data_IF_546412446861
#
_entry.id   IF_546412446861
#
_cell.length_a   1.000
_cell.length_b   1.000
_cell.length_c   1.000
_cell.angle_alpha   90.00
_cell.angle_beta   90.00
_cell.angle_gamma   90.00
#
_symmetry.space_group_name_H-M   'P 1'
#
loop_
_entity.id
_entity.type
_entity.pdbx_description
1 polymer ?
#
# COMPACT_ATOMS: atom_id res chain seq x y z
N UNK A 1 24.96 9.66 -20.10
CA UNK A 1 24.87 11.14 -19.11
C UNK A 1 26.38 12.29 -19.73
N UNK A 2 27.38 11.72 -19.71
CA UNK A 2 28.36 12.47 -20.00
C UNK A 2 28.45 13.36 -21.32
N UNK A 3 27.94 12.52 -22.63
CA UNK A 3 27.72 13.13 -23.92
C UNK A 3 26.32 14.21 -24.30
N UNK A 4 25.09 13.92 -22.82
CA UNK A 4 24.01 14.34 -22.90
C UNK A 4 24.40 15.58 -21.92
N UNK A 5 25.02 16.12 -20.78
CA UNK A 5 25.27 16.96 -20.08
C UNK A 5 26.41 17.57 -19.59
N UNK A 6 27.61 16.54 -20.13
CA UNK A 6 28.92 17.07 -20.68
C UNK A 6 29.50 18.52 -20.71
N UNK A 7 28.55 19.26 -21.71
CA UNK A 7 29.22 20.57 -22.36
C UNK A 7 28.15 21.27 -21.37
N UNK A 8 27.36 21.53 -20.79
CA UNK A 8 26.76 21.93 -19.81
C UNK A 8 27.13 22.58 -18.27
N UNK A 9 27.50 21.10 -17.69
CA UNK A 9 28.09 20.84 -16.17
C UNK A 9 29.51 20.52 -16.28
N UNK A 10 29.97 20.68 -17.27
CA UNK A 10 31.87 20.23 -17.36
C UNK A 10 31.51 18.10 -17.47
N UNK A 11 32.34 18.04 -18.71
CA UNK A 11 32.27 16.52 -18.45
C UNK A 11 33.16 16.29 -17.17
N UNK A 12 34.33 16.51 -17.18
CA UNK A 12 35.36 16.02 -16.26
C UNK A 12 34.52 16.23 -14.74
N UNK A 13 33.71 16.97 -13.85
CA UNK A 13 32.85 16.96 -13.26
C UNK A 13 32.20 16.15 -12.98
N UNK A 14 31.06 15.47 -14.36
CA UNK A 14 30.39 14.55 -14.63
C UNK A 14 30.87 13.22 -13.90
N UNK A 15 32.09 13.04 -14.84
CA UNK A 15 32.81 11.79 -14.88
C UNK A 15 33.47 11.25 -13.28
N UNK A 16 33.97 12.25 -12.43
CA UNK A 16 34.14 12.22 -10.96
C UNK A 16 32.56 12.03 -10.51
N UNK A 17 31.75 12.55 -10.57
CA UNK A 17 30.49 12.11 -9.94
C UNK A 17 29.61 11.19 -9.85
N UNK A 18 30.03 10.58 -11.54
CA UNK A 18 29.79 8.67 -11.96
C UNK A 18 31.20 7.90 -11.19
N UNK A 19 32.06 8.72 -10.32
CA UNK A 19 33.23 7.76 -9.75
C UNK A 19 33.65 7.05 -11.40
N UNK A 20 34.23 7.49 -12.42
CA UNK A 20 34.75 7.27 -13.70
C UNK A 20 36.28 7.21 -13.64
N UNK A 21 37.16 6.48 -13.30
CA UNK A 21 38.49 6.57 -13.61
C UNK A 21 39.12 7.39 -14.47
N UNK A 22 39.90 8.42 -14.39
CA UNK A 22 40.49 8.88 -15.16
C UNK A 22 41.56 8.49 -16.55
N UNK A 23 41.19 7.45 -16.54
CA UNK A 23 41.55 6.22 -17.82
C UNK A 23 40.48 5.98 -18.33
N UNK A 24 39.66 5.94 -18.13
CA UNK A 24 38.16 5.35 -19.16
C UNK A 24 37.68 6.92 -19.55
N UNK A 25 38.44 7.82 -19.40
CA UNK A 25 38.12 9.01 -20.33
C UNK A 25 39.25 9.14 -21.75
N UNK A 26 40.31 8.31 -21.55
CA UNK A 26 40.62 7.79 -23.15
C UNK A 26 39.59 6.93 -23.50
N UNK A 27 38.58 7.01 -24.24
CA UNK A 27 37.90 6.96 -25.67
C UNK A 27 38.43 5.30 -26.37
N UNK A 28 40.14 5.44 -26.02
CA UNK A 28 40.81 4.59 -27.03
C UNK A 28 40.48 2.74 -26.44
N UNK A 29 40.09 1.84 -27.52
CA UNK A 29 39.60 0.30 -26.84
C UNK A 29 40.71 -0.08 -25.53
N UNK A 30 39.78 -0.46 -24.79
CA UNK A 30 40.83 -1.28 -23.71
C UNK A 30 41.03 -2.46 -24.00
N UNK A 31 42.32 -2.84 -24.28
CA UNK A 31 43.32 -3.71 -24.58
C UNK A 31 42.41 -5.00 -23.28
N UNK A 32 42.04 -5.97 -24.30
CA UNK A 32 41.62 -7.20 -22.99
C UNK A 32 42.85 -7.55 -22.29
N UNK A 33 43.12 -7.38 -21.19
CA UNK A 33 43.80 -7.38 -20.28
C UNK A 33 43.41 -8.77 -19.75
N UNK A 34 44.54 -9.82 -19.80
CA UNK A 34 44.40 -11.36 -19.78
C UNK A 34 44.21 -11.91 -18.43
N UNK A 35 43.34 -12.91 -18.31
CA UNK A 35 42.61 -13.65 -16.93
C UNK A 35 43.13 -13.58 -16.43
N UNK A 36 43.74 -13.39 -15.28
CA UNK A 36 44.95 -13.59 -14.28
C UNK A 36 43.84 -14.50 -12.92
N UNK A 37 44.42 -16.16 -12.61
CA UNK A 37 44.01 -16.91 -12.12
C UNK A 37 44.06 -16.41 -10.24
N UNK A 38 42.56 -15.50 -10.10
CA UNK A 38 42.53 -15.01 -8.88
C UNK A 38 42.30 -16.19 -7.69
N UNK A 39 42.91 -16.11 -6.58
CA UNK A 39 43.24 -16.97 -5.48
C UNK A 39 41.67 -16.24 -4.67
N UNK A 40 40.63 -16.66 -3.98
CA UNK A 40 39.28 -16.49 -3.45
C UNK A 40 39.74 -15.15 -2.13
N UNK A 41 40.76 -14.99 -1.74
CA UNK A 41 40.83 -13.99 -1.01
C UNK A 41 41.48 -12.88 -1.88
N UNK A 42 42.21 -13.06 -2.45
CA UNK A 42 42.52 -11.69 -3.50
C UNK A 42 41.23 -11.41 -4.31
N UNK A 43 39.95 -12.10 -4.77
CA UNK A 43 38.82 -11.83 -4.42
C UNK A 43 37.67 -11.33 -3.71
N UNK A 44 37.47 -11.57 -2.57
CA UNK A 44 37.26 -10.95 -1.38
C UNK A 44 37.69 -9.80 -0.96
N UNK A 45 38.82 -9.45 -0.69
CA UNK A 45 39.15 -7.64 -1.19
C UNK A 45 39.21 -7.17 -2.31
N UNK A 46 39.33 -7.45 -3.37
CA UNK A 46 38.25 -7.07 -4.83
C UNK A 46 37.28 -6.02 -4.95
N UNK A 47 36.34 -6.67 -3.80
CA UNK A 47 35.28 -6.26 -3.80
C UNK A 47 34.64 -5.09 -3.99
N UNK A 48 33.78 -4.15 -4.27
CA UNK A 48 33.10 -2.78 -4.46
C UNK A 48 31.89 -2.87 -2.49
N UNK A 49 32.57 -2.30 -1.50
CA UNK A 49 32.32 -2.47 -0.79
C UNK A 49 30.92 -1.31 -0.78
N UNK A 50 31.07 -0.38 -1.32
CA UNK A 50 30.40 1.12 -1.32
C UNK A 50 29.18 0.32 -2.24
N UNK A 51 28.85 -0.22 -2.70
CA UNK A 51 27.97 -1.41 -3.43
C UNK A 51 27.25 -2.15 -3.13
N UNK A 52 27.92 -2.89 -2.20
CA UNK A 52 27.71 -3.69 -1.62
C UNK A 52 26.14 -3.09 -0.09
N UNK A 53 26.55 -2.03 0.15
CA UNK A 53 26.03 -1.24 1.52
C UNK A 53 24.63 -0.58 0.89
N UNK A 54 25.15 0.26 -0.22
CA UNK A 54 23.63 0.39 -0.96
C UNK A 54 22.63 -0.22 -1.47
N UNK A 55 23.60 -1.60 -1.60
CA UNK A 55 22.39 -3.02 -2.00
C UNK A 55 21.51 -3.45 -0.81
N UNK A 56 22.53 -3.25 0.15
CA UNK A 56 21.86 -4.26 1.36
C UNK A 56 20.59 -2.66 1.96
N UNK A 57 21.17 -2.10 1.84
CA UNK A 57 20.36 -0.60 1.66
C UNK A 57 18.80 -1.14 1.63
N UNK A 58 18.97 -1.58 0.06
CA UNK A 58 17.33 -1.49 -1.21
C UNK A 58 17.34 -2.86 -0.40
N UNK A 59 17.79 -3.83 -0.01
CA UNK A 59 17.01 -5.27 0.29
C UNK A 59 16.44 -5.22 1.65
N UNK A 60 16.89 -4.22 2.62
CA UNK A 60 16.24 -3.77 3.96
C UNK A 60 14.95 -3.08 3.81
N UNK A 61 15.12 -2.26 2.58
CA UNK A 61 14.02 -1.76 2.46
C UNK A 61 12.71 -2.51 1.83
N UNK A 62 13.12 -3.81 1.57
CA UNK A 62 11.64 -4.09 0.64
C UNK A 62 10.91 -4.70 2.02
N UNK A 63 9.46 -4.56 1.48
CA UNK A 63 8.63 -4.85 2.22
C UNK A 63 8.84 -6.81 2.42
N UNK A 64 8.64 -7.58 1.16
CA UNK A 64 8.58 -8.57 1.33
C UNK A 64 9.99 -9.42 2.27
N UNK A 65 11.24 -9.02 1.82
CA UNK A 65 12.16 -9.31 2.85
C UNK A 65 12.05 -9.01 4.22
N UNK A 66 11.23 -8.02 4.76
CA UNK A 66 11.41 -7.54 6.30
C UNK A 66 10.38 -8.40 6.57
N UNK A 67 9.27 -9.25 5.95
CA UNK A 67 8.13 -9.67 6.50
C UNK A 67 8.74 -11.19 6.54
N UNK A 68 9.36 -11.98 5.43
CA UNK A 68 10.56 -12.99 5.76
C UNK A 68 11.92 -12.84 6.82
N UNK A 69 11.90 -11.50 7.12
CA UNK A 69 13.37 -11.20 8.14
C UNK A 69 12.51 -11.34 9.15
N UNK A 70 11.38 -10.61 9.74
CA UNK A 70 10.79 -10.89 10.58
C UNK A 70 10.30 -12.43 10.87
N UNK A 71 9.37 -13.19 10.07
CA UNK A 71 9.25 -14.13 10.30
C UNK A 71 10.45 -15.24 10.88
N UNK A 72 11.68 -15.11 10.30
CA UNK A 72 12.94 -15.91 10.69
C UNK A 72 13.27 -15.46 11.96
N UNK A 73 13.46 -14.53 12.38
CA UNK A 73 13.42 -14.08 13.71
C UNK A 73 12.87 -14.16 14.97
N UNK A 74 11.70 -14.50 14.21
CA UNK A 74 10.13 -15.41 15.29
C UNK A 74 10.93 -16.92 15.51
N UNK A 75 11.49 -17.40 14.33
CA UNK A 75 11.61 -19.31 14.29
C UNK A 75 12.81 -19.25 15.74
N UNK A 76 14.25 -18.16 15.35
CA UNK A 76 14.83 -17.82 16.55
C UNK A 76 14.74 -17.71 17.81
N UNK A 77 13.68 -16.73 18.07
CA UNK A 77 12.84 -16.41 19.44
C UNK A 77 12.25 -17.56 19.67
N UNK A 78 11.17 -18.10 18.76
CA UNK A 78 10.79 -19.39 19.30
C UNK A 78 11.33 -20.74 20.29
N UNK A 79 12.88 -20.53 19.75
CA UNK A 79 13.46 -21.62 20.85
C UNK A 79 13.99 -21.00 22.07
N UNK A 80 13.52 -19.77 22.16
CA UNK A 80 13.85 -19.45 23.90
C UNK A 80 12.34 -19.61 24.17
N UNK A 81 11.40 -19.11 24.18
CA UNK A 81 9.84 -19.14 24.35
C UNK A 81 8.66 -20.47 22.96
N UNK A 82 8.47 -20.77 23.43
CA UNK A 82 7.74 -21.35 22.63
C UNK A 82 6.06 -20.46 22.30
N UNK A 83 5.77 -19.56 22.80
CA UNK A 83 4.82 -18.63 22.44
C UNK A 83 5.52 -17.86 21.06
N UNK A 84 6.34 -18.07 20.72
CA UNK A 84 6.82 -17.29 19.46
C UNK A 84 6.73 -18.42 18.17
N UNK A 85 6.18 -19.57 18.18
CA UNK A 85 5.86 -20.69 17.45
C UNK A 85 4.51 -19.90 17.26
N UNK A 86 3.79 -19.75 17.88
CA UNK A 86 1.86 -19.52 17.84
C UNK A 86 1.81 -17.66 16.32
N UNK A 87 2.80 -17.28 16.66
CA UNK A 87 3.17 -15.96 15.75
C UNK A 87 3.35 -16.17 14.08
N UNK A 88 3.71 -17.45 14.17
CA UNK A 88 3.84 -18.26 12.41
C UNK A 88 2.73 -18.70 12.23
N UNK A 89 1.58 -18.68 12.91
CA UNK A 89 0.19 -18.86 11.98
C UNK A 89 -0.54 -18.12 11.62
N UNK A 90 -0.05 -16.53 11.81
CA UNK A 90 -0.27 -15.56 11.56
C UNK A 90 -0.60 -15.18 9.64
N UNK A 91 0.53 -16.35 9.46
CA UNK A 91 0.94 -16.05 7.88
C UNK A 91 0.12 -16.56 6.90
N UNK A 92 -0.28 -17.42 7.46
CA UNK A 92 -2.16 -18.39 7.14
C UNK A 92 -3.03 -17.01 5.90
N UNK A 93 -2.83 -15.97 7.24
CA UNK A 93 -3.75 -14.98 6.53
C UNK A 93 -2.87 -13.71 5.43
N UNK A 94 -1.87 -14.16 5.42
CA UNK A 94 -1.07 -12.79 4.16
C UNK A 94 -0.93 -14.17 2.69
N UNK A 95 -0.94 -15.89 3.62
CA UNK A 95 -0.43 -16.65 1.89
C UNK A 95 -1.84 -16.93 1.27
N UNK A 96 -2.89 -16.44 1.81
CA UNK A 96 -4.36 -16.61 0.83
C UNK A 96 -4.63 -15.68 0.27
N UNK A 97 -5.25 -15.24 -1.16
CA UNK A 97 -5.34 -14.26 -2.04
C UNK A 97 -6.49 -13.58 -1.65
N UNK A 98 -7.13 -14.21 -0.85
CA UNK A 98 -8.65 -13.64 -0.16
C UNK A 98 -8.76 -13.18 1.42
N UNK A 99 -8.13 -13.92 1.95
CA UNK A 99 -7.74 -12.57 3.45
C UNK A 99 -7.02 -11.88 3.11
N UNK A 100 -6.21 -11.85 2.33
CA UNK A 100 -4.56 -10.82 1.88
C UNK A 100 -5.72 -9.51 1.37
N UNK A 101 -6.95 -9.74 1.20
CA UNK A 101 -8.00 -8.53 0.45
C UNK A 101 -8.60 -8.35 1.43
N UNK A 102 -9.39 -9.27 2.76
CA UNK A 102 -10.16 -8.99 3.95
C UNK A 102 -8.41 -7.88 4.62
N UNK A 103 -7.60 -7.90 4.55
CA UNK A 103 -6.87 -7.27 5.55
C UNK A 103 -6.73 -6.28 4.60
N UNK A 104 -6.31 -6.59 3.76
CA UNK A 104 -6.35 -4.91 2.69
C UNK A 104 -7.33 -3.91 2.39
N UNK A 105 -8.82 -4.21 3.02
CA UNK A 105 -9.68 -3.61 3.20
C UNK A 105 -9.65 -2.59 4.67
N UNK A 106 -9.29 -2.98 5.55
CA UNK A 106 -9.09 -2.33 6.63
C UNK A 106 -7.78 -1.78 6.57
N UNK A 107 -6.73 -2.00 6.32
CA UNK A 107 -5.66 -1.19 5.68
C UNK A 107 -5.95 0.13 4.96
N UNK A 108 -6.84 0.03 4.10
CA UNK A 108 -6.82 0.60 2.77
C UNK A 108 -7.22 2.04 3.56
N UNK A 109 -8.36 2.20 4.71
CA UNK A 109 -8.61 3.54 5.35
C UNK A 109 -8.02 3.64 6.40
N UNK A 110 -6.78 2.79 6.66
CA UNK A 110 -6.30 2.76 8.08
C UNK A 110 -6.00 4.29 8.55
N UNK A 111 -5.58 5.27 7.50
CA UNK A 111 -5.46 6.35 8.20
C UNK A 111 -7.05 7.36 9.05
N UNK A 112 -7.51 6.91 8.26
CA UNK A 112 -8.75 7.53 8.52
C UNK A 112 -9.24 6.77 10.04
N UNK A 113 -9.34 5.55 10.16
CA UNK A 113 -9.21 4.56 11.05
C UNK A 113 -8.75 5.16 12.27
N UNK A 114 -7.04 5.61 12.48
CA UNK A 114 -6.54 5.87 13.19
C UNK A 114 -7.05 7.29 13.77
N UNK A 115 -7.50 8.25 12.86
CA UNK A 115 -7.95 9.43 13.24
C UNK A 115 -9.40 9.25 13.76
N UNK A 116 -10.02 8.33 13.58
CA UNK A 116 -11.40 8.66 14.25
C UNK A 116 -11.47 7.91 15.35
N UNK A 117 -10.46 6.97 16.06
CA UNK A 117 -9.59 6.30 17.22
C UNK A 117 -9.96 6.96 17.95
N UNK A 118 -8.76 8.37 17.87
CA UNK A 118 -8.29 9.27 18.00
C UNK A 118 -9.59 10.94 18.23
N UNK A 119 -10.49 10.71 17.75
CA UNK A 119 -11.27 11.19 18.27
C UNK A 119 -12.14 10.60 19.35
N UNK A 120 -12.22 9.63 19.53
CA UNK A 120 -13.07 8.53 20.29
C UNK A 120 -12.51 8.69 21.93
N UNK A 121 -11.26 8.85 21.39
CA UNK A 121 -10.39 8.90 23.13
C UNK A 121 -10.73 10.52 23.40
N UNK A 122 -10.62 11.43 22.82
CA UNK A 122 -10.62 12.65 23.02
C UNK A 122 -12.13 13.09 23.81
N UNK A 123 -13.13 12.35 23.00
CA UNK A 123 -14.73 12.42 23.43
C UNK A 123 -14.97 11.74 24.66
N UNK A 124 -14.24 11.16 24.81
CA UNK A 124 -14.36 10.05 26.02
C UNK A 124 -13.33 11.12 26.95
N UNK A 125 -12.35 11.69 27.37
CA UNK A 125 -11.97 11.77 28.13
C UNK A 125 -12.24 13.40 28.40
N UNK A 126 -13.10 14.30 27.58
CA UNK A 126 -14.50 15.36 27.96
C UNK A 126 -15.15 14.82 28.32
N UNK A 127 -16.01 13.41 28.54
CA UNK A 127 -16.64 13.02 29.46
C UNK A 127 -16.02 12.53 30.46
N UNK A 128 -14.82 12.33 30.77
CA UNK A 128 -14.02 11.41 32.11
C UNK A 128 -14.11 12.82 32.67
N UNK A 129 -13.82 13.95 32.36
CA UNK A 129 -12.89 15.18 33.13
C UNK A 129 -14.84 15.87 33.76
N UNK A 130 -15.91 15.73 33.17
CA UNK A 130 -16.90 15.92 33.29
C UNK A 130 -17.66 14.87 34.73
N UNK A 131 -17.25 13.71 34.61
CA UNK A 131 -17.64 12.73 35.32
C UNK A 131 -16.41 12.77 37.02
N UNK A 132 -15.20 13.27 36.33
CA UNK A 132 -14.33 13.01 37.66
C UNK A 132 -14.77 14.27 38.83
N UNK A 133 -15.10 15.33 37.89
CA UNK A 133 -15.44 16.74 38.72
C UNK A 133 -16.97 16.57 39.59
N UNK A 134 -17.71 16.47 38.84
CA UNK A 134 -19.00 16.39 39.39
C UNK A 134 -19.78 15.39 39.87
N UNK A 135 -19.54 14.45 39.18
CA UNK A 135 -20.02 13.08 39.25
C UNK A 135 -18.76 11.95 40.08
N UNK A 136 -18.02 12.16 40.49
CA UNK A 136 -17.01 11.20 41.21
C UNK A 136 -17.77 10.40 42.41
N UNK A 137 -18.79 10.71 43.08
CA UNK A 137 -19.54 10.20 44.26
C UNK A 137 -20.06 8.97 43.81
N UNK A 138 -20.83 8.79 42.80
CA UNK A 138 -21.06 7.42 41.88
C UNK A 138 -19.74 6.25 41.61
N UNK A 139 -18.85 6.40 40.94
CA UNK A 139 -18.31 5.59 40.62
C UNK A 139 -17.45 4.92 41.64
N UNK A 140 -18.44 4.27 42.68
CA UNK A 140 -18.26 3.74 44.04
C UNK A 140 -18.53 1.97 43.46
N UNK A 141 -17.56 0.88 43.53
CA UNK A 141 -18.02 -0.15 42.90
C UNK A 141 -17.76 -0.98 43.78
N UNK A 142 -17.74 -0.58 45.30
CA UNK A 142 -17.21 -1.50 46.45
C UNK A 142 -18.54 -2.30 46.61
N UNK A 143 -18.92 -3.70 46.77
CA UNK A 143 -19.64 -4.61 47.30
C UNK A 143 -19.99 -4.43 48.95
N UNK A 144 -18.39 -4.41 49.81
CA UNK A 144 -18.50 -4.21 50.94
C UNK A 144 -18.47 -2.49 51.68
N UNK A 145 -19.34 -2.47 52.34
CA UNK A 145 -19.16 -0.70 52.90
C UNK A 145 -18.06 -0.27 53.73
N UNK A 146 -17.10 -1.28 53.92
CA UNK A 146 -15.75 -0.77 54.58
C UNK A 146 -14.45 -1.37 53.28
N UNK A 147 -14.29 -0.86 52.40
CA UNK A 147 -13.51 -1.24 51.43
C UNK A 147 -13.79 -0.23 50.15
N UNK A 148 -14.06 1.00 50.27
CA UNK A 148 -14.82 1.94 48.95
C UNK A 148 -13.82 1.82 47.88
N UNK A 149 -13.95 0.96 46.35
CA UNK A 149 -13.12 0.78 45.15
C UNK A 149 -13.65 1.74 44.19
N UNK A 150 -13.55 3.04 44.60
CA UNK A 150 -13.91 3.81 43.96
C UNK A 150 -12.66 4.44 42.66
N UNK A 151 -13.41 4.34 41.44
CA UNK A 151 -12.91 4.41 40.19
C UNK A 151 -12.56 5.79 39.84
N UNK A 152 -13.30 7.02 40.42
CA UNK A 152 -12.77 7.76 40.17
C UNK A 152 -11.99 8.88 40.99
N UNK A 153 -10.93 8.01 41.54
CA UNK A 153 -10.04 8.97 42.61
C UNK A 153 -9.07 9.32 42.08
N UNK A 154 -8.28 9.02 40.99
CA UNK A 154 -7.14 9.27 40.10
C UNK A 154 -7.71 9.43 38.89
N UNK A 155 -7.47 10.64 38.11
CA UNK A 155 -7.93 10.68 36.57
C UNK A 155 -7.35 9.50 35.97
N UNK A 156 -5.97 9.24 35.68
CA UNK A 156 -6.32 7.72 34.62
C UNK A 156 -6.51 6.49 34.98
N UNK A 157 -7.27 6.46 36.29
CA UNK A 157 -7.64 5.26 36.45
C UNK A 157 -9.03 5.68 36.20
N UNK A 158 -10.58 7.21 36.31
CA UNK A 158 -11.28 7.38 35.85
C UNK A 158 -11.26 7.45 33.78
N UNK A 159 -10.46 7.81 33.75
CA UNK A 159 -10.04 7.52 31.95
C UNK A 159 -10.45 6.24 31.83
N UNK A 160 -9.57 5.40 32.29
CA UNK A 160 -9.18 4.09 31.89
C UNK A 160 -10.24 3.16 31.93
N UNK A 161 -11.03 3.77 32.93
CA UNK A 161 -12.50 3.19 33.16
C UNK A 161 -13.45 3.22 32.05
N UNK A 162 -13.78 4.72 32.17
CA UNK A 162 -14.41 5.10 30.18
C UNK A 162 -14.05 3.99 29.52
N UNK A 163 -12.80 4.20 29.11
CA UNK A 163 -12.24 3.99 28.30
C UNK A 163 -12.29 2.38 28.28
N UNK A 164 -12.41 1.47 28.96
CA UNK A 164 -12.00 0.05 28.93
C UNK A 164 -14.08 -0.95 28.91
N UNK A 165 -14.79 0.07 30.14
CA UNK A 165 -15.76 -0.36 30.33
C UNK A 165 -16.63 0.33 29.84
N UNK A 166 -16.62 1.63 29.77
CA UNK A 166 -17.96 2.91 28.99
C UNK A 166 -18.12 2.17 27.20
N UNK A 167 -16.90 2.23 27.07
CA UNK A 167 -16.85 2.05 25.23
C UNK A 167 -17.17 1.13 25.02
N UNK A 168 -17.31 -0.30 25.50
CA UNK A 168 -17.11 -1.52 25.43
C UNK A 168 -18.68 -2.01 26.02
N UNK A 169 -19.46 -1.44 26.91
CA UNK A 169 -20.79 -1.45 27.32
C UNK A 169 -21.70 -1.27 26.55
N UNK A 170 -22.68 -1.97 26.02
CA UNK A 170 -23.50 -1.86 25.06
C UNK A 170 -24.64 -0.80 24.95
N UNK A 171 -24.66 -0.69 26.27
CA UNK A 171 -25.68 0.28 26.65
C UNK A 171 -24.78 1.70 26.99
N UNK A 172 -23.93 1.81 27.08
CA UNK A 172 -23.03 3.20 27.60
C UNK A 172 -22.50 2.82 29.48
N UNK A 173 -22.21 4.30 29.47
CA UNK A 173 -21.49 3.90 31.06
C UNK A 173 -22.31 3.93 32.02
N UNK A 174 -23.83 4.43 31.77
CA UNK A 174 -24.94 4.34 32.98
C UNK A 174 -25.16 2.57 33.24
N UNK A 175 -24.82 1.48 32.18
CA UNK A 175 -25.17 0.42 32.98
C UNK A 175 -23.99 -0.19 33.90
N UNK A 176 -23.12 0.60 33.98
CA UNK A 176 -21.83 0.38 34.89
C UNK A 176 -21.54 1.13 36.37
N UNK A 177 -22.44 1.93 36.19
CA UNK A 177 -22.63 2.78 37.06
C UNK A 177 -23.62 2.91 38.13
N UNK A 178 -23.58 3.39 39.65
CA UNK A 178 -25.10 3.13 40.18
C UNK A 178 -26.35 3.88 40.43
N UNK A 179 -27.48 3.56 40.38
CA UNK A 179 -28.81 4.19 39.88
C UNK A 179 -28.48 5.85 40.03
N UNK A 180 -28.78 7.13 39.30
CA UNK A 180 -28.72 7.74 39.38
C UNK A 180 -29.89 8.55 40.52
N UNK A 181 -30.89 7.20 40.69
CA UNK A 181 -32.21 7.85 41.44
C UNK A 181 -32.52 8.27 43.08
N UNK A 182 -32.96 9.38 43.07
CA UNK A 182 -32.75 10.09 44.69
C UNK A 182 -31.79 10.52 45.08
N UNK A 183 -30.99 11.21 44.38
CA UNK A 183 -29.51 12.17 44.07
C UNK A 183 -30.10 14.04 43.76
N UNK A 184 -29.78 14.54 44.53
CA UNK A 184 -29.91 16.45 43.66
C UNK A 184 -29.36 16.76 42.12
N UNK A 185 -28.18 15.48 41.32
CA UNK A 185 -27.92 15.70 40.12
C UNK A 185 -28.46 14.35 39.35
N UNK A 186 -29.48 13.86 39.49
CA UNK A 186 -30.29 12.41 38.88
C UNK A 186 -30.38 13.30 37.62
N UNK A 187 -31.19 14.15 37.22
CA UNK A 187 -31.45 14.53 35.52
C UNK A 187 -29.95 15.20 34.75
N UNK A 188 -28.85 15.67 35.50
CA UNK A 188 -27.93 16.03 34.66
C UNK A 188 -27.11 14.85 35.04
N UNK A 189 -27.42 13.66 35.66
CA UNK A 189 -26.80 12.23 35.19
C UNK A 189 -27.66 11.30 34.26
N UNK A 190 -28.64 11.44 34.26
CA UNK A 190 -29.87 11.25 33.10
C UNK A 190 -28.92 11.68 31.89
N UNK A 191 -28.99 12.96 31.56
CA UNK A 191 -28.26 13.56 30.74
C UNK A 191 -27.15 13.38 29.79
N UNK A 192 -26.10 13.28 31.36
CA UNK A 192 -24.84 12.60 30.73
C UNK A 192 -24.83 11.20 30.46
N UNK A 193 -25.68 10.17 30.92
CA UNK A 193 -25.70 8.37 30.54
C UNK A 193 -26.02 8.86 28.98
N UNK A 194 -27.14 9.74 28.84
CA UNK A 194 -27.83 9.18 27.04
C UNK A 194 -27.14 10.19 26.44
N UNK A 195 -26.46 10.99 26.26
CA UNK A 195 -25.52 11.78 25.90
C UNK A 195 -24.01 11.17 25.43
N UNK A 196 -23.51 10.60 26.73
CA UNK A 196 -22.75 9.42 26.13
C UNK A 196 -22.92 8.41 25.22
N UNK A 197 -24.10 7.55 25.96
CA UNK A 197 -25.00 6.54 24.80
C UNK A 197 -25.02 6.74 23.39
N UNK A 198 -25.69 8.39 22.94
CA UNK A 198 -25.79 8.28 22.23
C UNK A 198 -24.55 8.87 20.43
N UNK A 199 -23.43 9.78 21.38
CA UNK A 199 -22.19 9.97 20.69
C UNK A 199 -21.03 8.94 20.60
N UNK A 200 -20.82 8.54 21.58
CA UNK A 200 -19.91 7.00 21.67
C UNK A 200 -20.06 5.78 21.05
N UNK A 201 -21.55 5.29 21.48
CA UNK A 201 -21.78 3.76 20.99
C UNK A 201 -22.61 4.01 20.00
N UNK A 202 -23.54 4.99 19.54
CA UNK A 202 -24.33 4.82 18.55
C UNK A 202 -23.43 5.57 17.04
N UNK A 203 -23.32 6.45 17.60
CA UNK A 203 -22.37 7.75 16.13
C UNK A 203 -21.55 6.89 16.10
N UNK A 204 -20.35 7.00 17.00
CA UNK A 204 -18.74 6.99 16.87
C UNK A 204 -18.53 5.40 16.62
N UNK A 205 -18.84 4.69 17.24
CA UNK A 205 -18.68 3.09 16.82
C UNK A 205 -19.62 2.43 15.62
N UNK A 206 -20.40 3.25 15.21
CA UNK A 206 -20.62 3.32 13.92
C UNK A 206 -20.26 3.87 12.20
N UNK A 207 -19.67 4.77 12.84
CA UNK A 207 -18.47 5.29 11.71
C UNK A 207 -17.54 4.48 11.78
N UNK A 208 -17.15 4.20 12.84
CA UNK A 208 -15.66 2.99 12.71
C UNK A 208 -16.37 1.76 11.90
N UNK A 209 -17.48 1.22 12.03
CA UNK A 209 -17.88 0.43 11.56
C UNK A 209 -18.48 0.23 10.03
N UNK A 210 -18.51 1.42 10.05
CA UNK A 210 -19.24 2.14 8.34
C UNK A 210 -17.88 2.17 7.35
N UNK A 211 -16.68 2.92 8.28
CA UNK A 211 -15.74 2.67 7.04
C UNK A 211 -14.81 1.42 6.83
N UNK A 212 -15.12 0.36 7.52
CA UNK A 212 -14.48 -1.36 7.36
C UNK A 212 -15.49 -1.55 5.80
N UNK A 213 -16.69 -1.50 5.87
CA UNK A 213 -17.79 -1.61 5.05
C UNK A 213 -17.79 -0.83 3.55
N UNK A 214 -17.53 0.31 3.89
CA UNK A 214 -17.12 1.46 2.75
C UNK A 214 -15.66 0.92 1.80
N UNK A 215 -14.65 0.46 3.17
CA UNK A 215 -13.50 -0.06 2.31
C UNK A 215 -13.91 -1.48 1.59
N UNK A 216 -14.75 -2.32 1.89
CA UNK A 216 -15.06 -3.28 1.16
C UNK A 216 -15.66 -3.01 -0.09
N UNK A 217 -16.60 -2.41 -0.01
CA UNK A 217 -17.63 -1.99 -1.09
C UNK A 217 -16.21 -1.14 -2.58
N UNK A 218 -15.46 -0.11 -1.96
CA UNK A 218 -14.19 -0.19 -3.28
C UNK A 218 -13.20 -0.61 -3.69
N UNK A 219 -13.13 -1.67 -2.89
CA UNK A 219 -12.28 -2.89 -3.10
C UNK A 219 -13.21 -3.23 -4.02
N UNK A 220 -14.39 -3.83 -4.44
CA UNK A 220 -15.08 -4.72 -5.30
C UNK A 220 -15.43 -3.86 -6.13
N UNK A 221 -15.74 -2.41 -6.44
CA UNK A 221 -15.69 -1.63 -7.40
C UNK A 221 -14.61 -1.58 -8.54
N UNK A 222 -13.41 -1.33 -7.62
CA UNK A 222 -11.84 -1.29 -8.11
C UNK A 222 -11.88 -2.70 -9.36
N UNK A 223 -12.39 -3.75 -8.48
CA UNK A 223 -12.29 -4.70 -9.57
C UNK A 223 -12.90 -4.53 -10.33
N UNK A 224 -14.27 -4.60 -10.42
CA UNK A 224 -15.09 -4.66 -11.43
C UNK A 224 -14.76 -3.81 -12.74
N UNK A 225 -14.25 -2.11 -12.69
CA UNK A 225 -13.83 -1.20 -13.08
C UNK A 225 -12.66 -1.88 -13.95
N UNK A 226 -12.05 -2.48 -13.54
CA UNK A 226 -10.42 -3.07 -14.23
C UNK A 226 -11.29 -4.27 -14.88
N UNK A 227 -12.47 -5.52 -14.76
CA UNK A 227 -13.23 -5.87 -15.44
C UNK A 227 -13.62 -5.70 -16.62
N UNK A 228 -14.89 -4.07 -16.24
CA UNK A 228 -15.27 -3.47 -17.47
C UNK A 228 -14.76 -2.98 -18.26
N UNK A 229 -13.14 -2.33 -17.81
CA UNK A 229 -12.75 -1.50 -18.64
C UNK A 229 -11.99 -2.56 -19.65
N UNK A 230 -11.37 -3.55 -19.68
CA UNK A 230 -10.81 -4.54 -20.42
C UNK A 230 -12.26 -5.10 -21.36
N UNK A 231 -13.28 -5.11 -20.84
CA UNK A 231 -14.62 -6.01 -22.01
C UNK A 231 -15.28 -4.97 -23.17
N UNK A 232 -14.83 -3.03 -22.58
CA UNK A 232 -15.90 -2.18 -22.98
C UNK A 232 -14.90 -1.86 -24.22
N UNK A 233 -13.71 -1.74 -24.17
CA UNK A 233 -13.07 -0.97 -25.22
C UNK A 233 -11.26 -1.84 -25.03
N UNK A 234 -10.71 -1.39 -26.09
CA UNK A 234 -9.66 -1.84 -26.35
C UNK A 234 -8.17 -1.06 -25.41
N UNK A 235 -7.50 -1.48 -24.93
CA UNK A 235 -6.58 -1.16 -23.82
C UNK A 235 -5.54 -0.20 -24.83
N UNK A 236 -5.06 -0.68 -25.71
CA UNK A 236 -4.20 0.32 -26.44
C UNK A 236 -4.71 1.21 -27.33
N UNK A 237 -5.25 1.27 -28.22
CA UNK A 237 -6.15 2.15 -29.16
C UNK A 237 -7.34 2.73 -28.19
N UNK A 238 -8.30 2.67 -27.19
CA UNK A 238 -9.18 3.29 -26.41
C UNK A 238 -10.03 3.07 -26.76
N UNK A 239 -10.43 2.54 -28.11
CA UNK A 239 -11.38 2.47 -29.12
C UNK A 239 -12.84 1.37 -28.07
N UNK A 240 -14.19 2.00 -28.24
CA UNK A 240 -15.18 1.37 -27.53
C UNK A 240 -15.34 -0.10 -28.22
N UNK A 241 -16.03 -1.06 -28.08
CA UNK A 241 -16.53 -2.37 -28.25
C UNK A 241 -17.41 -2.29 -29.30
N UNK A 242 -18.12 -1.03 -29.25
CA UNK A 242 -19.32 -0.87 -29.98
C UNK A 242 -19.21 -0.53 -31.06
N UNK A 243 -17.84 0.39 -31.43
CA UNK A 243 -17.39 0.40 -32.70
C UNK A 243 -17.01 -1.12 -33.90
N UNK A 244 -16.36 -1.73 -33.09
CA UNK A 244 -15.55 -3.04 -33.53
C UNK A 244 -16.93 -3.83 -33.65
N UNK A 245 -17.71 -4.01 -32.78
CA UNK A 245 -19.36 -5.08 -32.96
C UNK A 245 -20.41 -4.47 -34.60
N UNK A 246 -20.28 -3.66 -34.70
CA UNK A 246 -20.77 -3.50 -36.28
C UNK A 246 -20.44 -4.95 -36.94
N UNK A 247 -19.22 -5.47 -37.14
CA UNK A 247 -18.72 -6.79 -36.97
C UNK A 247 -19.19 -7.87 -36.31
N UNK A 248 -19.41 -8.73 -37.01
CA UNK A 248 -19.32 -10.28 -35.90
C UNK A 248 -18.36 -10.19 -35.18
N UNK A 249 -18.23 -10.83 -34.05
CA UNK A 249 -17.23 -10.98 -33.09
C UNK A 249 -15.76 -10.03 -33.78
N UNK A 250 -16.37 -8.74 -34.06
CA UNK A 250 -15.01 -7.63 -34.23
C UNK A 250 -14.47 -7.35 -32.96
N UNK A 251 -14.76 -7.10 -31.82
CA UNK A 251 -13.88 -6.61 -30.75
C UNK A 251 -13.29 -7.94 -30.28
N UNK A 252 -13.29 -8.84 -30.53
CA UNK A 252 -12.68 -9.93 -29.88
C UNK A 252 -11.56 -10.60 -31.49
N UNK A 253 -11.80 -10.27 -32.61
CA UNK A 253 -10.62 -10.11 -33.43
C UNK A 253 -9.51 -9.41 -33.05
N UNK A 254 -10.47 -7.87 -33.03
CA UNK A 254 -9.28 -6.73 -32.57
C UNK A 254 -8.53 -6.95 -31.68
N UNK A 255 -8.82 -7.15 -30.36
CA UNK A 255 -8.21 -7.83 -29.42
C UNK A 255 -7.18 -9.07 -29.42
N UNK A 256 -7.38 -9.81 -29.75
CA UNK A 256 -6.43 -11.47 -30.38
C UNK A 256 -5.70 -11.25 -31.61
N UNK A 257 -6.16 -10.74 -32.14
CA UNK A 257 -5.62 -10.44 -34.00
C UNK A 257 -4.34 -9.23 -33.96
N UNK A 258 -5.33 -8.38 -34.15
CA UNK A 258 -4.40 -6.64 -34.28
C UNK A 258 -3.73 -5.88 -33.35
N UNK A 259 -4.44 -6.30 -32.29
CA UNK A 259 -3.80 -5.64 -30.86
C UNK A 259 -3.91 -6.55 -29.63
N UNK A 260 -3.01 -7.58 -30.09
CA UNK A 260 -2.30 -8.30 -28.86
C UNK A 260 -1.85 -7.90 -27.88
N UNK A 261 -1.94 -7.55 -26.30
CA UNK A 261 -0.88 -7.45 -25.70
C UNK A 261 0.48 -8.05 -25.73
N UNK A 262 -0.08 -9.40 -25.92
CA UNK A 262 1.55 -10.07 -25.68
C UNK A 262 2.49 -10.47 -27.20
N UNK A 263 2.02 -9.81 -28.29
CA UNK A 263 2.38 -9.70 -29.64
C UNK A 263 3.47 -8.33 -29.39
N UNK A 264 3.13 -7.06 -28.32
CA UNK A 264 3.98 -6.15 -28.47
C UNK A 264 5.24 -6.37 -27.31
N UNK A 265 5.29 -7.29 -26.07
CA UNK A 265 5.96 -7.92 -25.27
C UNK A 265 7.06 -8.97 -26.36
N UNK A 266 6.92 -9.61 -27.15
CA UNK A 266 7.25 -10.19 -28.04
C UNK A 266 7.99 -9.59 -29.49
N UNK A 267 7.37 -8.66 -30.16
CA UNK A 267 7.65 -7.71 -30.78
C UNK A 267 9.03 -7.23 -30.20
N UNK A 268 9.04 -6.52 -28.87
CA UNK A 268 10.22 -5.76 -28.31
C UNK A 268 11.34 -6.66 -27.97
N UNK A 269 11.05 -7.84 -28.00
CA UNK A 269 12.19 -8.75 -27.50
C UNK A 269 12.72 -9.46 -29.09
N UNK A 270 11.96 -9.73 -29.84
CA UNK A 270 12.27 -9.63 -31.48
C UNK A 270 13.32 -8.51 -32.18
N UNK A 271 13.23 -7.97 -31.61
CA UNK A 271 13.98 -6.19 -31.69
C UNK A 271 15.55 -6.04 -31.15
N UNK A 272 15.24 -6.32 -29.93
CA UNK A 272 16.44 -6.38 -28.75
C UNK A 272 17.77 -7.71 -29.25
N UNK A 273 16.94 -8.47 -29.65
CA UNK A 273 17.98 -9.99 -30.15
C UNK A 273 18.27 -10.08 -31.97
N UNK A 274 18.13 -8.46 -32.70
CA UNK A 274 18.07 -8.95 -34.02
C UNK A 274 19.22 -7.74 -34.50
N UNK A 275 20.36 -7.83 -35.34
CA UNK A 275 21.31 -7.44 -35.92
C UNK A 275 20.49 -5.80 -36.02
N UNK A 276 21.41 -4.78 -35.60
CA UNK A 276 20.68 -3.38 -36.17
C UNK A 276 20.94 -2.92 -37.42
N UNK A 277 22.00 -3.57 -38.22
CA UNK A 277 22.31 -3.82 -39.89
C UNK A 277 21.08 -4.27 -40.42
N UNK A 278 20.49 -5.41 -39.70
CA UNK A 278 19.16 -6.11 -40.37
C UNK A 278 17.84 -5.66 -40.46
N UNK A 279 17.50 -4.74 -39.39
CA UNK A 279 16.31 -3.26 -38.92
C UNK A 279 15.78 -3.44 -40.44
N UNK A 280 14.62 -3.87 -40.91
CA UNK A 280 13.84 -3.31 -41.52
C UNK A 280 13.52 -1.53 -41.48
N UNK A 281 12.92 -0.77 -42.65
CA UNK A 281 12.60 0.42 -42.22
C UNK A 281 11.73 1.04 -41.25
N UNK A 282 10.86 -0.14 -41.09
CA UNK A 282 9.68 0.30 -39.96
C UNK A 282 9.99 0.15 -38.55
N UNK A 283 11.18 -1.14 -38.35
CA UNK A 283 11.29 -1.71 -37.28
C UNK A 283 12.77 -0.92 -36.82
N UNK A 284 13.81 -0.09 -37.69
CA UNK A 284 15.16 1.07 -37.42
C UNK A 284 13.62 2.50 -36.34
N UNK A 285 12.99 2.41 -37.30
CA UNK A 285 12.07 3.65 -36.99
C UNK A 285 11.50 3.60 -35.42
N UNK A 286 11.08 2.36 -35.16
CA UNK A 286 10.76 2.19 -33.95
C UNK A 286 11.43 1.94 -32.43
N UNK A 287 12.72 1.25 -33.43
CA UNK A 287 14.04 1.20 -32.31
C UNK A 287 14.75 2.57 -31.90
N UNK A 288 14.84 3.55 -32.57
CA UNK A 288 15.00 4.69 -32.96
C UNK A 288 14.23 5.73 -31.55
N UNK A 289 13.12 5.64 -31.95
CA UNK A 289 11.92 6.05 -30.71
C UNK A 289 11.85 5.34 -29.38
N UNK A 290 12.16 3.93 -29.53
CA UNK A 290 12.19 3.46 -28.11
C UNK A 290 13.85 3.66 -27.23
N UNK A 291 14.56 4.20 -28.16
CA UNK A 291 16.00 4.53 -27.61
C UNK A 291 15.91 6.09 -27.19
N UNK A 292 14.86 7.11 -27.93
CA UNK A 292 14.37 8.70 -27.68
C UNK A 292 13.11 8.33 -26.39
N UNK A 293 13.33 6.77 -26.05
CA UNK A 293 12.20 7.12 -25.00
C UNK A 293 10.90 8.29 -25.25
N UNK A 294 10.62 7.85 -26.87
CA UNK A 294 9.34 8.48 -27.16
C UNK A 294 8.20 7.42 -27.49
N UNK A 295 6.90 7.41 -27.55
CA UNK A 295 5.93 6.47 -27.58
C UNK A 295 4.47 7.06 -28.57
N UNK A 296 4.73 8.16 -29.35
CA UNK A 296 3.80 8.44 -30.40
C UNK A 296 3.77 7.07 -31.70
N UNK A 297 4.58 6.33 -31.77
CA UNK A 297 4.30 4.96 -32.44
C UNK A 297 2.76 4.23 -31.90
N UNK A 298 2.57 3.90 -30.71
CA UNK A 298 1.49 3.65 -30.04
C UNK A 298 0.14 3.82 -30.66
N UNK A 299 -0.90 3.31 -31.66
CA UNK A 299 -2.09 3.29 -32.43
C UNK A 299 -2.80 4.42 -31.10
N UNK A 300 -2.98 4.96 -30.76
CA UNK A 300 -3.70 5.75 -29.64
C UNK A 300 -4.71 6.37 -30.30
N UNK A 301 -6.01 6.50 -29.77
CA UNK A 301 -7.22 7.51 -30.61
C UNK A 301 -7.37 6.32 -32.13
N UNK A 302 -7.02 5.57 -32.70
CA UNK A 302 -7.11 5.07 -33.95
C UNK A 302 -6.65 4.04 -33.99
N UNK A 303 -7.09 3.11 -35.49
CA UNK A 303 -6.84 1.98 -35.57
C UNK A 303 -6.83 1.54 -36.94
N UNK A 304 -5.78 0.47 -37.71
CA UNK A 304 -6.01 0.27 -38.96
C UNK A 304 -7.68 -0.01 -39.62
N UNK A 305 -8.24 -0.18 -39.16
CA UNK A 305 -9.96 -0.15 -39.80
C UNK A 305 -10.51 1.15 -39.75
N UNK A 306 -10.04 1.65 -38.65
CA UNK A 306 -11.11 3.06 -38.47
C UNK A 306 -10.34 4.20 -39.99
N UNK A 307 -8.78 4.44 -39.55
CA UNK A 307 -8.28 4.77 -40.68
C UNK A 307 -8.69 4.74 -42.23
N UNK A 308 -9.07 3.20 -42.37
CA UNK A 308 -9.25 2.98 -44.19
C UNK A 308 -10.84 2.54 -44.35
N UNK A 309 -11.66 2.83 -43.20
CA UNK A 309 -13.09 2.10 -43.43
C UNK A 309 -13.79 3.02 -45.11
N UNK A 310 -13.51 4.59 -45.14
CA UNK A 310 -13.98 5.09 -46.40
C UNK A 310 -13.17 4.10 -47.85
N UNK A 311 -12.34 3.33 -47.29
CA UNK A 311 -11.28 3.33 -48.52
C UNK A 311 -11.39 1.41 -49.16
N UNK A 312 -12.33 1.01 -48.18
CA UNK A 312 -11.93 -0.75 -48.14
C UNK A 312 -13.31 -1.15 -47.61
N UNK A 313 -13.97 -0.07 -47.27
CA UNK A 313 -15.51 -0.81 -46.45
C UNK A 313 -16.71 -1.29 -47.36
#
# INVERSE_FOLDING_TARGET
VINKYGDLYGADRIAELLGLDKNALDFSPVEKTKIEEGSLVSWLSSIDMKYHIWKLGVVFTDNSFLYLAWYTTMSILGHYNNFFFAAHLLDIAMGFKTLRTILSSVTHNGKQLVLTVGLLAVVVYLYTVVAFNFFRKFYNKSEDEDDPDMKCDDMMTCYLFHMYVGVRAGGGIGDEIEDPAGDPYEMYRIVFDITFFFFVIVILLAIIQGLIIDAFGELRDQQEQVREDMETKCFICGIGNDYFDTTPHGFETHTLQEHNLANYLFFLMYIINKDETEHTGQESYVWKMYQERCWDFFPAGDCFRKQYEDQLG
#
